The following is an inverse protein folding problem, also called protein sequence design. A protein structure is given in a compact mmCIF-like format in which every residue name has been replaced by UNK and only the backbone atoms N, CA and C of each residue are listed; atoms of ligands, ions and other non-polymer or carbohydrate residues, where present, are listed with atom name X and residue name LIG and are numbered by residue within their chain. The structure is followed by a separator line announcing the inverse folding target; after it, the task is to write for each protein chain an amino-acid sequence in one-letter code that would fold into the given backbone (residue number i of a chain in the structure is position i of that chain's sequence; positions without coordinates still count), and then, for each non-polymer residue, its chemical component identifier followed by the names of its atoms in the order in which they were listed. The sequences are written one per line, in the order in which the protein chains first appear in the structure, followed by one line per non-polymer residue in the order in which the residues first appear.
data_IF_776155220505
#
_entry.id   IF_776155220505
#
_cell.length_a   1.000
_cell.length_b   1.000
_cell.length_c   1.000
_cell.angle_alpha   90.00
_cell.angle_beta   90.00
_cell.angle_gamma   90.00
#
_symmetry.space_group_name_H-M   'P 1'
#
loop_
_entity.id
_entity.type
_entity.pdbx_description
1 polymer ?
#
# COMPACT_ATOMS: atom_id res chain seq x y z
N UNK A 1 -44.82 16.32 14.83
CA UNK A 1 -43.37 16.83 14.97
C UNK A 1 -42.29 16.18 14.51
N UNK A 2 -41.80 16.23 13.34
CA UNK A 2 -40.96 15.89 12.90
C UNK A 2 -39.30 16.26 13.31
N UNK A 3 -38.57 15.58 13.44
CA UNK A 3 -37.72 15.97 14.32
C UNK A 3 -36.47 15.08 13.11
N UNK A 4 -36.04 16.82 11.80
CA UNK A 4 -34.94 16.20 11.17
C UNK A 4 -33.49 16.34 12.32
N UNK A 5 -33.13 15.09 12.19
CA UNK A 5 -32.02 15.21 12.23
C UNK A 5 -31.36 15.14 11.56
N UNK A 6 -30.37 16.97 11.82
CA UNK A 6 -29.01 17.09 10.88
C UNK A 6 -28.03 16.52 11.55
N UNK A 7 -27.81 15.81 9.70
CA UNK A 7 -26.27 15.11 9.66
C UNK A 7 -25.02 16.02 9.68
N UNK A 8 -24.44 16.69 10.94
CA UNK A 8 -23.16 17.33 10.95
C UNK A 8 -22.41 16.82 9.65
N UNK A 9 -22.09 17.21 8.65
CA UNK A 9 -21.12 17.22 7.71
C UNK A 9 -20.11 17.64 8.63
N UNK A 10 -19.09 16.12 9.22
CA UNK A 10 -17.59 16.76 9.81
C UNK A 10 -16.81 17.59 8.74
N UNK A 11 -16.26 18.90 9.03
CA UNK A 11 -16.02 19.61 7.87
C UNK A 11 -14.57 19.62 7.87
N UNK A 12 -14.38 18.34 7.40
CA UNK A 12 -12.98 18.04 6.38
C UNK A 12 -12.87 18.08 4.84
N UNK A 13 -12.13 19.77 4.63
CA UNK A 13 -12.10 19.78 3.26
C UNK A 13 -11.78 18.39 2.24
N UNK A 14 -12.23 18.44 0.86
CA UNK A 14 -12.04 17.39 0.04
C UNK A 14 -10.66 16.99 -0.41
N UNK A 15 -10.32 16.07 -0.52
CA UNK A 15 -9.00 15.57 -0.77
C UNK A 15 -8.52 16.14 -2.05
N UNK A 16 -7.33 16.88 -2.08
CA UNK A 16 -6.52 17.78 -3.00
C UNK A 16 -5.63 17.32 -3.61
N UNK A 17 -5.58 16.71 -5.20
CA UNK A 17 -4.39 16.69 -5.86
C UNK A 17 -3.66 17.55 -5.91
N UNK A 18 -2.14 17.11 -5.67
CA UNK A 18 -0.75 17.65 -5.72
C UNK A 18 0.36 16.89 -7.09
N UNK A 19 0.97 17.92 -7.09
CA UNK A 19 2.36 17.78 -7.39
C UNK A 19 3.50 17.71 -7.12
N UNK A 20 4.55 17.24 -7.04
CA UNK A 20 6.20 17.28 -6.72
C UNK A 20 6.73 17.20 -7.47
N UNK A 21 8.25 17.73 -8.09
CA UNK A 21 9.43 17.45 -8.55
C UNK A 21 10.21 16.78 -8.00
N UNK A 22 10.67 15.45 -8.65
CA UNK A 22 11.42 14.67 -7.94
C UNK A 22 12.58 13.79 -9.16
N UNK A 23 13.67 14.20 -9.05
CA UNK A 23 14.70 13.38 -9.07
C UNK A 23 14.56 14.11 -11.40
N UNK A 24 14.24 13.57 -11.91
CA UNK A 24 13.89 13.57 -13.33
C UNK A 24 12.82 13.20 -13.96
N UNK A 25 11.52 13.41 -12.40
CA UNK A 25 10.35 13.83 -13.13
C UNK A 25 9.20 14.36 -11.94
N UNK A 26 7.99 13.97 -12.22
CA UNK A 26 6.95 14.44 -11.08
C UNK A 26 6.25 13.21 -10.13
N UNK A 27 5.33 13.16 -8.55
CA UNK A 27 4.71 12.64 -8.09
C UNK A 27 4.04 13.42 -7.87
N UNK A 28 2.68 12.86 -8.65
CA UNK A 28 1.23 13.49 -8.13
C UNK A 28 1.14 12.16 -6.98
N UNK A 29 -0.21 13.04 -5.93
CA UNK A 29 -0.24 12.69 -4.95
C UNK A 29 -1.35 13.58 -4.17
N UNK A 30 -2.60 12.81 -3.44
CA UNK A 30 -3.97 12.98 -2.80
C UNK A 30 -3.30 13.68 -1.65
N UNK A 31 -3.75 14.58 -1.18
CA UNK A 31 -3.82 15.30 0.19
C UNK A 31 -4.53 15.48 0.92
N UNK A 32 -5.20 15.55 2.04
CA UNK A 32 -6.19 15.65 2.64
C UNK A 32 -5.86 15.91 4.45
N UNK A 33 -6.22 16.80 5.08
CA UNK A 33 -6.24 17.21 6.79
C UNK A 33 -5.24 17.82 6.81
N UNK A 34 -5.32 18.72 7.96
CA UNK A 34 -3.88 19.58 7.98
C UNK A 34 -3.55 19.29 9.74
N UNK A 35 -3.94 18.96 10.35
CA UNK A 35 -3.91 18.61 12.12
C UNK A 35 -3.52 16.84 12.09
N UNK A 36 -2.54 16.91 13.33
CA UNK A 36 -2.65 15.42 13.57
C UNK A 36 -0.96 15.22 13.21
N UNK A 37 -0.61 13.40 13.40
CA UNK A 37 0.44 12.82 12.76
C UNK A 37 0.04 12.92 11.11
N UNK A 38 1.05 12.95 10.18
CA UNK A 38 1.23 12.39 9.20
C UNK A 38 1.02 11.06 8.82
N UNK A 39 -0.36 10.77 8.02
CA UNK A 39 -0.14 9.45 7.06
C UNK A 39 -0.19 9.39 5.92
N UNK A 40 0.90 8.16 5.60
CA UNK A 40 1.76 8.02 4.40
C UNK A 40 0.37 6.76 3.87
N UNK A 41 0.10 6.73 2.54
CA UNK A 41 -0.47 5.55 2.21
C UNK A 41 -0.37 5.33 1.02
N UNK A 42 0.82 4.30 1.12
CA UNK A 42 1.37 3.64 -0.05
C UNK A 42 0.85 2.48 -0.61
N UNK A 43 0.61 2.87 -1.95
CA UNK A 43 -0.72 1.54 -3.24
C UNK A 43 0.57 0.88 -3.42
N UNK A 44 0.19 -0.53 -4.13
CA UNK A 44 0.52 -1.43 -4.64
C UNK A 44 0.26 -1.59 -6.11
N UNK A 45 0.30 -2.75 -6.99
CA UNK A 45 0.09 -3.05 -8.12
C UNK A 45 -0.75 -3.66 -8.38
N UNK A 46 -1.48 -2.92 -9.34
CA UNK A 46 -1.97 -2.06 -10.40
C UNK A 46 -2.65 -0.44 -10.13
N UNK A 47 -2.06 -0.46 -8.35
CA UNK A 47 -3.24 0.79 -8.92
C UNK A 47 -2.48 2.11 -8.34
N UNK A 48 -2.85 3.19 -7.68
CA UNK A 48 -2.67 4.05 -7.48
C UNK A 48 -3.27 4.79 -6.16
N UNK A 49 -2.80 5.90 -5.66
CA UNK A 49 -3.28 6.79 -4.60
C UNK A 49 -5.27 6.61 -4.86
N UNK A 50 -6.00 6.37 -5.80
CA UNK A 50 -7.59 6.16 -5.97
C UNK A 50 -7.94 5.38 -5.12
N UNK A 51 -7.11 4.18 -4.88
CA UNK A 51 -7.34 2.53 -3.82
C UNK A 51 -7.71 3.31 -3.10
N UNK A 52 -7.45 4.17 -2.09
CA UNK A 52 -7.52 5.28 -0.78
C UNK A 52 -8.27 5.93 -0.32
N UNK A 53 -8.76 6.61 -1.73
CA UNK A 53 -10.19 7.48 -1.49
C UNK A 53 -11.11 7.27 -0.75
N UNK A 54 -11.42 6.03 -0.33
CA UNK A 54 -12.79 5.90 0.60
C UNK A 54 -12.14 5.69 2.27
N UNK A 55 -11.11 5.28 2.21
CA UNK A 55 -10.39 5.34 3.07
C UNK A 55 -9.93 6.58 4.38
N UNK A 56 -9.38 7.67 3.17
CA UNK A 56 -8.92 9.12 3.31
C UNK A 56 -9.42 9.81 4.21
N UNK A 57 -10.65 9.67 3.74
CA UNK A 57 -12.18 10.64 4.41
C UNK A 57 -12.14 10.54 5.86
N UNK A 58 -11.95 9.15 6.26
CA UNK A 58 -11.96 8.79 8.09
C UNK A 58 -10.75 9.22 8.76
N UNK A 59 -9.51 9.36 7.84
CA UNK A 59 -8.49 9.62 8.45
C UNK A 59 -8.24 11.32 8.80
N UNK A 60 -8.89 11.70 7.53
CA UNK A 60 -8.74 13.37 7.39
C UNK A 60 -9.00 14.46 8.71
N UNK A 61 -9.76 14.01 9.14
CA UNK A 61 -10.10 14.61 10.55
C UNK A 61 -8.99 14.77 11.82
N UNK A 62 -8.54 13.51 12.06
CA UNK A 62 -7.33 13.38 12.93
C UNK A 62 -6.01 12.92 12.28
N UNK A 63 -5.43 12.97 11.24
CA UNK A 63 -4.09 12.87 10.72
C UNK A 63 -4.14 13.51 9.19
N UNK A 64 -3.06 14.25 8.66
CA UNK A 64 -2.04 14.71 7.43
C UNK A 64 -2.49 13.69 6.71
N UNK A 65 -2.85 13.14 5.96
CA UNK A 65 -2.94 12.63 4.86
C UNK A 65 -2.48 12.37 3.76
N UNK A 66 -1.20 11.80 3.16
CA UNK A 66 -0.52 11.88 1.84
C UNK A 66 -0.52 10.52 0.95
N UNK A 67 -1.14 10.12 0.21
CA UNK A 67 -1.28 9.45 -0.51
C UNK A 67 -0.97 9.57 -2.21
N UNK A 68 0.83 9.54 -1.96
CA UNK A 68 1.19 9.33 -3.63
C UNK A 68 0.75 8.51 -4.81
N UNK A 69 0.87 8.85 -5.71
CA UNK A 69 1.04 7.81 -6.75
C UNK A 69 2.10 7.32 -6.92
N UNK A 70 2.74 6.49 -7.21
CA UNK A 70 4.07 5.86 -7.06
C UNK A 70 5.14 6.04 -8.63
N UNK A 71 6.23 6.16 -8.68
CA UNK A 71 6.28 6.25 -9.85
C UNK A 71 6.12 5.57 -11.39
N UNK A 72 5.52 6.02 -12.17
CA UNK A 72 5.15 5.25 -13.04
C UNK A 72 3.60 4.41 -12.93
N UNK A 73 2.98 4.76 -11.89
CA UNK A 73 1.54 5.02 -11.75
C UNK A 73 0.47 6.26 -11.59
N UNK A 74 -0.89 6.02 -11.67
CA UNK A 74 -1.35 7.03 -11.39
C UNK A 74 -1.56 8.18 -12.43
N UNK A 75 -1.22 9.41 -11.71
CA UNK A 75 -0.86 10.45 -12.44
C UNK A 75 1.58 11.13 -12.50
N UNK A 76 1.37 9.92 -11.53
CA UNK A 76 2.53 10.55 -11.38
C UNK A 76 3.57 10.26 -13.13
N UNK A 77 4.74 10.75 -13.52
CA UNK A 77 5.48 10.59 -14.07
C UNK A 77 5.72 9.19 -14.44
N UNK A 78 6.30 8.69 -15.76
CA UNK A 78 6.36 7.58 -16.52
C UNK A 78 8.12 8.03 -17.06
N UNK A 79 8.95 8.10 -16.20
CA UNK A 79 10.47 8.02 -17.11
C UNK A 79 10.27 6.68 -17.90
N UNK A 80 12.04 6.85 -18.34
CA UNK A 80 12.34 5.33 -19.34
C UNK A 80 13.27 4.81 -18.32
N UNK A 81 12.25 4.15 -17.46
CA UNK A 81 13.48 3.62 -16.74
C UNK A 81 12.85 2.09 -15.84
N UNK A 82 13.26 1.46 -15.43
CA UNK A 82 13.19 -0.13 -15.18
C UNK A 82 12.02 -0.30 -14.10
N UNK A 83 11.86 0.54 -13.60
CA UNK A 83 10.96 0.20 -12.34
C UNK A 83 10.71 -0.84 -11.49
N UNK A 84 11.97 -1.03 -11.11
CA UNK A 84 12.34 -2.21 -10.00
C UNK A 84 12.26 -1.74 -8.61
N UNK A 85 11.88 -2.45 -7.92
CA UNK A 85 11.67 -2.05 -6.54
C UNK A 85 12.74 -1.08 -6.05
N UNK A 86 13.73 -1.19 -6.07
CA UNK A 86 14.70 0.53 -5.94
C UNK A 86 14.95 1.67 -6.63
N UNK A 87 13.88 1.59 -7.88
CA UNK A 87 13.74 3.03 -8.20
C UNK A 87 12.40 3.04 -7.93
N UNK A 88 11.54 2.25 -7.06
CA UNK A 88 10.28 3.04 -6.68
C UNK A 88 11.01 3.54 -5.29
N UNK A 89 12.25 2.82 -4.59
CA UNK A 89 12.65 3.40 -3.10
C UNK A 89 13.34 4.70 -3.16
N UNK A 90 13.86 4.89 -4.74
CA UNK A 90 14.71 6.08 -4.92
C UNK A 90 13.97 7.33 -5.15
N UNK A 91 12.84 7.02 -5.65
CA UNK A 91 11.50 8.07 -5.94
C UNK A 91 10.73 8.28 -4.55
N UNK A 92 10.56 7.42 -3.78
CA UNK A 92 9.67 7.51 -2.64
C UNK A 92 10.61 8.48 -1.32
N UNK A 93 12.02 8.32 -1.71
CA UNK A 93 12.61 8.88 -0.58
C UNK A 93 12.83 10.23 -1.43
N UNK A 94 12.85 10.29 -2.43
CA UNK A 94 12.88 12.17 -3.11
C UNK A 94 11.78 13.00 -3.01
N UNK A 95 10.60 12.12 -2.77
CA UNK A 95 9.11 12.53 -2.58
C UNK A 95 9.23 12.82 -1.10
N UNK A 96 9.73 12.14 -0.39
CA UNK A 96 9.45 12.08 1.10
C UNK A 96 10.32 13.98 1.33
N UNK A 97 11.75 13.78 0.78
CA UNK A 97 12.58 14.64 0.83
C UNK A 97 12.12 16.36 0.86
N UNK A 98 11.42 15.77 -0.77
CA UNK A 98 10.80 17.50 -1.44
C UNK A 98 9.90 17.83 -0.56
N UNK A 99 8.65 16.94 0.05
CA UNK A 99 7.36 17.56 1.17
C UNK A 99 7.76 17.65 2.25
N UNK A 100 9.59 17.58 2.91
CA UNK A 100 9.96 17.46 3.72
C UNK A 100 9.20 16.78 4.95
N UNK A 101 8.86 15.85 4.59
CA UNK A 101 8.04 15.14 5.67
C UNK A 101 9.22 14.23 6.12
N UNK A 102 8.95 14.31 7.78
CA UNK A 102 9.56 13.63 8.96
C UNK A 102 9.41 12.24 9.23
N UNK A 103 8.26 12.71 10.61
CA UNK A 103 7.51 11.74 11.16
C UNK A 103 6.14 11.31 10.30
N UNK A 104 5.89 9.52 10.52
CA UNK A 104 4.98 8.99 9.59
C UNK A 104 4.43 7.76 10.29
N UNK A 105 3.14 7.94 10.15
CA UNK A 105 2.41 6.71 10.29
C UNK A 105 2.13 5.90 8.67
N UNK A 106 2.45 5.04 8.48
CA UNK A 106 1.93 4.64 7.31
C UNK A 106 1.27 3.21 6.79
N UNK A 107 0.05 3.74 6.08
CA UNK A 107 -0.44 2.41 5.98
C UNK A 107 -0.30 2.29 4.22
N UNK A 108 0.00 0.91 4.26
CA UNK A 108 0.20 0.23 3.09
C UNK A 108 -0.66 -1.01 2.55
N UNK A 109 -0.74 -1.29 1.26
CA UNK A 109 -0.99 -2.72 0.33
C UNK A 109 0.21 -3.12 -0.34
N UNK A 110 0.20 -4.32 -0.53
CA UNK A 110 0.89 -5.16 -1.64
C UNK A 110 2.00 -4.57 -1.39
N UNK A 111 2.82 -4.43 -2.74
CA UNK A 111 4.45 -3.72 -2.77
C UNK A 111 4.58 -2.23 -2.03
N UNK A 112 3.26 -1.62 -1.77
CA UNK A 112 3.48 -0.49 -0.26
C UNK A 112 4.02 -1.56 0.81
N UNK A 113 3.82 -2.37 0.96
CA UNK A 113 3.95 -3.07 2.07
C UNK A 113 5.65 -3.10 1.84
N UNK A 114 6.31 -4.06 1.13
CA UNK A 114 7.88 -3.76 0.63
C UNK A 114 8.46 -2.48 0.71
N UNK A 115 8.10 -1.41 0.71
CA UNK A 115 8.05 0.06 0.55
C UNK A 115 8.27 0.34 2.35
N UNK A 116 7.13 0.19 2.79
CA UNK A 116 6.67 0.65 3.85
C UNK A 116 7.88 -0.19 4.86
N UNK A 117 8.35 -1.35 4.62
CA UNK A 117 9.22 -2.22 5.25
C UNK A 117 10.35 -1.72 5.44
N UNK A 118 11.01 -1.05 4.21
CA UNK A 118 11.95 -1.18 4.00
C UNK A 118 12.47 0.29 4.17
N UNK A 119 11.33 1.41 4.19
CA UNK A 119 11.48 2.46 4.50
C UNK A 119 11.79 2.67 6.15
N UNK A 120 10.77 1.57 7.17
CA UNK A 120 10.95 1.96 8.59
C UNK A 120 12.40 0.84 8.68
N UNK A 121 12.79 -0.25 7.91
CA UNK A 121 14.39 -0.52 8.70
C UNK A 121 15.26 0.40 8.53
N UNK A 122 15.15 1.01 7.50
CA UNK A 122 16.40 2.34 7.24
C UNK A 122 16.10 3.59 8.06
N UNK A 123 14.70 3.99 8.91
CA UNK A 123 14.43 5.09 9.36
C UNK A 123 13.54 5.35 9.97
N UNK A 124 14.06 3.91 11.26
CA UNK A 124 13.19 3.36 12.36
C UNK A 124 12.47 4.20 13.61
N UNK A 125 12.92 5.32 13.74
CA UNK A 125 13.11 6.57 14.45
C UNK A 125 11.91 7.20 14.13
N UNK A 126 11.74 7.71 13.06
CA UNK A 126 11.03 8.30 11.78
C UNK A 126 9.48 7.77 11.68
N UNK A 127 9.55 6.32 11.97
CA UNK A 127 8.09 5.79 11.70
C UNK A 127 7.57 5.35 13.33
N UNK A 128 6.30 6.04 12.89
CA UNK A 128 5.57 6.32 14.24
C UNK A 128 4.52 5.19 14.29
N UNK A 129 4.47 4.51 13.66
CA UNK A 129 3.26 3.42 13.31
C UNK A 129 2.97 2.65 11.86
N UNK A 130 2.59 1.84 11.84
CA UNK A 130 2.96 0.63 10.54
C UNK A 130 1.15 0.24 10.40
N UNK A 131 0.11 0.56 9.43
CA UNK A 131 -1.15 -0.31 9.16
C UNK A 131 -0.57 -0.81 8.24
N UNK A 132 -1.21 -2.29 7.59
CA UNK A 132 -0.85 -2.66 6.26
C UNK A 132 -1.51 -4.10 6.47
N UNK A 133 -1.38 -4.31 5.14
CA UNK A 133 -2.41 -5.79 4.45
C UNK A 133 -2.27 -6.05 3.51
N UNK A 134 -2.19 -7.55 3.24
CA UNK A 134 -1.95 -8.11 1.94
C UNK A 134 -0.39 -7.71 1.21
N UNK A 135 0.35 -8.01 2.17
CA UNK A 135 1.74 -7.78 2.49
C UNK A 135 3.09 -8.79 1.91
N UNK A 136 4.10 -7.81 0.73
CA UNK A 136 4.78 -8.47 0.13
C UNK A 136 5.87 -9.23 1.40
N UNK A 137 5.96 -10.29 0.75
CA UNK A 137 6.80 -11.34 2.08
C UNK A 137 8.05 -11.87 1.35
N UNK A 138 9.25 -12.70 1.80
CA UNK A 138 9.95 -13.89 0.96
C UNK A 138 8.60 -15.14 0.97
N UNK A 139 8.69 -15.61 -0.23
CA UNK A 139 7.97 -17.03 -0.19
C UNK A 139 9.04 -17.75 -0.94
N UNK A 140 9.03 -18.63 0.38
CA UNK A 140 10.09 -20.29 0.02
C UNK A 140 9.56 -21.15 -1.02
N UNK A 141 8.29 -21.46 -1.30
CA UNK A 141 7.64 -21.48 -2.98
C UNK A 141 6.42 -21.02 -3.02
N UNK A 142 6.50 -21.44 -4.25
CA UNK A 142 4.77 -21.10 -5.04
C UNK A 142 3.98 -21.37 -4.36
N UNK A 143 3.69 -22.40 -3.64
CA UNK A 143 2.87 -22.99 -2.49
C UNK A 143 2.63 -21.68 -1.84
N UNK A 144 3.66 -20.89 -1.28
CA UNK A 144 3.36 -19.75 0.03
C UNK A 144 3.03 -18.44 -0.75
N UNK A 145 3.24 -18.33 -1.82
CA UNK A 145 2.76 -16.89 -2.81
C UNK A 145 1.66 -16.79 -2.56
N UNK A 146 0.48 -18.29 -3.37
CA UNK A 146 -0.52 -17.84 -3.59
C UNK A 146 -1.50 -19.81 -3.51
N UNK A 147 -2.67 -19.43 -3.04
CA UNK A 147 -3.22 -21.29 -2.56
C UNK A 147 -3.96 -21.64 -3.70
N UNK A 148 -4.11 -20.22 -5.06
CA UNK A 148 -4.76 -20.97 -6.12
C UNK A 148 -3.46 -21.21 -7.01
N UNK A 149 -3.65 -22.27 -7.75
CA UNK A 149 -2.67 -23.01 -8.83
C UNK A 149 -2.92 -22.08 -9.88
N UNK A 150 -3.83 -21.43 -10.44
CA UNK A 150 -4.27 -20.66 -11.94
C UNK A 150 -3.67 -19.30 -11.52
N UNK A 151 -3.75 -19.03 -9.98
CA UNK A 151 -3.11 -17.75 -9.93
C UNK A 151 -1.43 -17.95 -9.87
N UNK A 152 -0.64 -18.84 -9.71
CA UNK A 152 0.77 -19.54 -9.54
C UNK A 152 0.73 -19.40 -10.91
N UNK A 153 0.11 -20.14 -11.85
CA UNK A 153 0.21 -20.35 -13.30
C UNK A 153 0.60 -18.83 -14.02
N UNK A 154 -0.39 -17.96 -13.68
CA UNK A 154 -0.57 -16.85 -13.67
C UNK A 154 0.98 -15.75 -13.53
N UNK A 155 1.02 -16.20 -12.58
CA UNK A 155 2.56 -15.25 -11.89
C UNK A 155 3.20 -15.83 -12.31
N UNK A 156 3.67 -16.92 -12.44
CA UNK A 156 4.48 -17.55 -13.57
C UNK A 156 4.89 -16.98 -14.92
N UNK A 157 3.74 -17.45 -15.93
CA UNK A 157 3.34 -16.51 -17.45
C UNK A 157 4.09 -15.06 -16.95
N UNK A 158 3.57 -14.18 -16.18
CA UNK A 158 3.76 -12.80 -16.23
C UNK A 158 5.49 -12.53 -16.14
N UNK A 159 6.26 -13.78 -15.39
CA UNK A 159 7.64 -13.81 -14.99
C UNK A 159 8.76 -13.85 -16.33
N UNK A 160 7.96 -14.84 -17.16
CA UNK A 160 8.51 -15.07 -18.53
C UNK A 160 8.82 -14.25 -19.79
N UNK A 161 9.96 -13.89 -20.02
CA UNK A 161 10.30 -13.47 -21.12
C UNK A 161 9.18 -13.64 -22.48
N UNK A 162 8.43 -12.77 -23.30
CA UNK A 162 7.69 -12.60 -24.25
C UNK A 162 6.07 -13.13 -23.48
N UNK A 163 6.11 -13.86 -22.89
CA UNK A 163 4.27 -14.13 -22.23
C UNK A 163 3.83 -12.99 -21.40
N UNK A 164 4.85 -12.47 -20.40
CA UNK A 164 4.35 -11.23 -19.41
C UNK A 164 4.28 -10.60 -20.39
N UNK A 165 5.26 -9.98 -21.04
CA UNK A 165 4.74 -8.71 -22.15
C UNK A 165 3.49 -8.50 -22.52
N UNK A 166 3.34 -10.14 -23.57
CA UNK A 166 1.86 -9.72 -23.94
C UNK A 166 0.78 -9.76 -23.02
N UNK A 167 0.76 -10.17 -22.14
CA UNK A 167 0.23 -10.43 -20.95
C UNK A 167 -0.43 -9.59 -20.41
N UNK A 168 0.57 -8.36 -20.33
CA UNK A 168 0.59 -6.95 -19.49
C UNK A 168 0.60 -5.95 -20.66
N UNK A 169 1.63 -6.03 -21.64
CA UNK A 169 1.69 -4.78 -22.21
C UNK A 169 0.92 -4.80 -23.42
N UNK A 170 0.26 -5.95 -23.97
CA UNK A 170 -0.33 -5.64 -25.10
C UNK A 170 -1.94 -6.04 -24.44
N UNK A 171 -2.37 -7.46 -24.05
CA UNK A 171 -3.75 -7.51 -23.45
C UNK A 171 -4.07 -6.56 -22.00
N UNK A 172 -3.73 -5.85 -21.60
CA UNK A 172 -3.20 -5.38 -20.31
C UNK A 172 -4.04 -6.51 -18.60
N UNK A 173 -3.90 -7.38 -18.93
CA UNK A 173 -4.82 -8.37 -17.95
C UNK A 173 -4.37 -8.37 -16.53
N UNK A 174 -3.78 -7.75 -15.70
CA UNK A 174 -3.78 -7.17 -14.69
C UNK A 174 -4.14 -5.89 -14.54
N UNK A 175 -5.21 -5.13 -15.15
CA UNK A 175 -6.00 -4.14 -14.92
C UNK A 175 -7.46 -4.68 -15.10
N UNK A 176 -7.79 -5.56 -16.32
CA UNK A 176 -8.43 -6.02 -16.90
C UNK A 176 -9.08 -6.99 -16.30
N UNK A 177 -8.62 -8.01 -15.59
CA UNK A 177 -8.77 -9.67 -15.17
C UNK A 177 -8.42 -9.14 -13.71
N UNK A 178 -7.20 -9.35 -13.38
CA UNK A 178 -6.63 -9.58 -12.17
C UNK A 178 -6.90 -8.37 -10.91
N UNK A 179 -7.38 -7.13 -11.38
CA UNK A 179 -7.80 -6.23 -10.30
C UNK A 179 -9.18 -6.71 -10.17
N UNK A 180 -10.40 -6.74 -11.33
CA UNK A 180 -11.39 -7.00 -10.73
C UNK A 180 -11.84 -8.35 -10.01
N UNK A 181 -11.55 -9.24 -10.37
CA UNK A 181 -11.46 -10.88 -9.83
C UNK A 181 -10.39 -10.77 -8.69
N UNK A 182 -9.91 -9.55 -7.73
CA UNK A 182 -9.41 -9.61 -6.43
C UNK A 182 -10.31 -8.78 -5.72
N UNK A 183 -11.29 -8.50 -6.28
CA UNK A 183 -12.39 -7.67 -4.94
C UNK A 183 -13.45 -8.27 -5.44
N UNK A 184 -14.36 -8.20 -3.78
CA UNK A 184 -15.33 -8.99 -4.02
C UNK A 184 -16.58 -8.68 -4.71
N UNK A 185 -17.36 -7.34 -3.62
CA UNK A 185 -17.90 -6.41 -4.64
C UNK A 185 -17.56 -5.93 -6.23
N UNK A 186 -19.08 -5.86 -7.35
CA UNK A 186 -18.73 -5.58 -8.53
C UNK A 186 -18.57 -4.36 -8.66
N UNK A 187 -16.96 -4.16 -9.15
CA UNK A 187 -16.87 -2.81 -9.31
C UNK A 187 -17.25 -1.66 -10.62
N UNK A 188 -17.82 -0.62 -10.86
CA UNK A 188 -18.40 0.03 -11.39
C UNK A 188 -17.33 0.51 -12.64
N UNK A 189 -18.09 1.15 -13.64
CA UNK A 189 -17.41 1.12 -15.22
C UNK A 189 -16.80 2.55 -14.53
N UNK A 190 -16.66 3.65 -13.98
CA UNK A 190 -16.20 4.54 -13.90
C UNK A 190 -15.31 4.06 -12.11
N UNK A 191 -14.96 3.18 -11.77
CA UNK A 191 -14.25 2.56 -11.01
C UNK A 191 -13.04 2.09 -11.66
N UNK A 192 -13.38 1.20 -12.67
CA UNK A 192 -12.60 0.58 -13.58
C UNK A 192 -12.03 1.45 -14.82
N UNK A 193 -12.78 2.94 -15.18
CA UNK A 193 -12.15 3.35 -15.53
C UNK A 193 -10.81 4.77 -14.98
N UNK A 194 -11.05 4.83 -13.77
CA UNK A 194 -10.43 5.29 -12.92
C UNK A 194 -8.50 4.30 -12.90
N UNK A 195 -9.18 2.96 -12.80
CA UNK A 195 -7.62 2.27 -12.87
C UNK A 195 -7.36 1.88 -14.16
N UNK A 196 -8.28 2.19 -15.03
CA UNK A 196 -7.68 1.95 -16.25
C UNK A 196 -6.91 3.26 -16.96
N UNK A 197 -7.13 4.48 -16.90
CA UNK A 197 -7.00 5.84 -16.70
C UNK A 197 -4.76 6.18 -17.03
N UNK A 198 -4.47 5.22 -16.23
CA UNK A 198 -2.77 5.54 -15.95
C UNK A 198 -1.79 4.68 -16.94
N UNK A 199 -2.95 3.61 -17.31
CA UNK A 199 -2.28 2.63 -18.58
C UNK A 199 -2.93 2.72 -19.66
N UNK A 200 -3.04 3.85 -20.40
CA UNK A 200 -3.79 3.48 -22.00
C UNK A 200 -2.53 3.00 -22.92
N UNK A 201 -1.40 2.72 -23.07
CA UNK A 201 -0.26 2.62 -24.15
C UNK A 201 0.36 1.06 -23.39
N UNK A 202 1.06 0.18 -24.09
CA UNK A 202 1.82 -0.69 -23.77
C UNK A 202 3.25 -0.37 -22.73
N UNK A 203 3.64 1.34 -23.23
CA UNK A 203 4.99 1.84 -22.59
C UNK A 203 4.14 1.91 -21.13
N UNK A 204 2.90 2.51 -21.38
CA UNK A 204 2.76 3.08 -19.70
C UNK A 204 2.69 1.98 -18.82
N UNK A 205 2.28 0.32 -19.52
CA UNK A 205 1.80 -0.31 -18.66
C UNK A 205 3.65 -1.28 -18.11
N UNK A 206 4.79 -0.64 -17.96
CA UNK A 206 6.02 -1.32 -17.83
C UNK A 206 6.10 -1.21 -16.83
N UNK A 207 5.61 -0.34 -15.31
CA UNK A 207 6.07 -0.39 -14.15
C UNK A 207 4.60 -1.82 -13.72
N UNK A 208 3.63 -1.91 -14.46
CA UNK A 208 2.83 -3.19 -14.22
C UNK A 208 3.29 -4.35 -14.42
N UNK A 209 3.70 -4.73 -15.57
CA UNK A 209 4.65 -5.42 -15.89
C UNK A 209 5.93 -5.93 -15.00
N UNK A 210 6.64 -4.81 -14.34
CA UNK A 210 8.04 -5.04 -13.48
C UNK A 210 7.77 -6.19 -12.40
N UNK A 211 7.37 -5.00 -11.18
CA UNK A 211 6.35 -5.58 -10.37
C UNK A 211 6.07 -6.99 -9.63
N UNK A 212 5.40 -7.90 -10.45
CA UNK A 212 5.32 -9.10 -10.60
C UNK A 212 6.55 -9.95 -10.54
N UNK A 213 7.91 -9.46 -11.42
CA UNK A 213 8.95 -10.12 -11.51
C UNK A 213 9.91 -9.97 -10.89
N UNK A 214 9.62 -8.44 -9.79
CA UNK A 214 10.17 -8.68 -8.78
C UNK A 214 9.90 -8.97 -7.19
N UNK A 215 8.39 -9.95 -7.35
CA UNK A 215 8.19 -10.97 -6.48
C UNK A 215 8.82 -11.29 -5.53
N UNK A 216 9.60 -11.60 -4.53
CA UNK A 216 11.00 -12.63 -3.70
C UNK A 216 10.19 -13.97 -3.69
N UNK A 217 10.51 -14.82 -4.93
CA UNK A 217 9.79 -16.11 -4.79
C UNK A 217 10.87 -16.71 -5.50
N UNK A 218 11.10 -18.12 -3.88
CA UNK A 218 12.30 -19.08 -4.23
C UNK A 218 13.63 -18.53 -4.47
N UNK A 219 13.55 -17.20 -3.91
CA UNK A 219 14.85 -16.49 -3.63
C UNK A 219 15.31 -15.67 -4.52
N UNK A 220 14.43 -15.36 -5.22
CA UNK A 220 14.72 -14.29 -7.12
C UNK A 220 13.24 -13.81 -7.26
N UNK A 221 14.00 -12.26 -7.13
CA UNK A 221 15.82 -11.76 -7.47
C UNK A 221 16.19 -12.06 -6.33
N UNK A 222 17.49 -12.22 -6.33
CA UNK A 222 18.46 -12.49 -5.20
C UNK A 222 18.49 -11.32 -4.45
N UNK A 223 18.12 -9.94 -5.09
CA UNK A 223 18.82 -8.81 -4.16
C UNK A 223 17.34 -8.43 -3.46
N UNK A 224 16.30 -8.74 -4.17
CA UNK A 224 14.98 -7.98 -3.40
C UNK A 224 14.69 -8.87 -2.74
N UNK A 225 15.18 -10.59 -2.50
CA UNK A 225 15.23 -11.46 -1.80
C UNK A 225 15.77 -11.26 -0.44
N UNK A 226 16.97 -10.81 -0.93
CA UNK A 226 17.85 -10.23 0.40
C UNK A 226 17.52 -9.50 1.81
N UNK A 227 16.85 -8.12 0.85
CA UNK A 227 16.61 -7.32 1.03
C UNK A 227 14.94 -7.38 2.01
N UNK A 228 13.68 -8.05 1.16
CA UNK A 228 13.00 -8.24 1.81
C UNK A 228 13.07 -9.37 3.10
N UNK A 229 13.76 -10.22 2.90
CA UNK A 229 14.20 -10.80 4.65
C UNK A 229 15.02 -10.04 5.92
N UNK A 230 15.85 -9.15 5.02
CA UNK A 230 16.29 -8.08 6.04
C UNK A 230 15.27 -6.96 6.54
N UNK A 231 13.95 -6.72 5.95
CA UNK A 231 13.37 -5.60 6.21
C UNK A 231 12.48 -6.42 7.09
N UNK A 232 12.00 -7.88 7.04
CA UNK A 232 11.35 -8.76 7.64
C UNK A 232 11.74 -9.15 9.11
N UNK A 233 13.10 -9.15 9.17
CA UNK A 233 13.81 -9.31 10.33
C UNK A 233 13.84 -8.02 11.18
N UNK A 234 13.79 -7.19 10.64
CA UNK A 234 13.92 -5.60 11.35
C UNK A 234 12.23 -5.14 11.87
N UNK A 235 11.08 -5.67 11.26
CA UNK A 235 9.68 -5.53 11.43
C UNK A 235 9.25 -6.40 12.46
N UNK A 236 10.33 -7.52 12.54
CA UNK A 236 9.87 -8.08 14.12
C UNK A 236 10.61 -7.55 14.97
N UNK A 237 11.46 -7.00 15.09
CA UNK A 237 12.90 -6.51 16.16
C UNK A 237 12.01 -5.15 16.48
N UNK A 238 11.24 -4.57 15.67
CA UNK A 238 10.59 -3.40 16.25
C UNK A 238 9.25 -2.94 16.68
N UNK A 239 9.63 -2.48 18.00
CA UNK A 239 8.63 -1.91 18.90
C UNK A 239 7.57 -0.84 18.42
N UNK A 240 7.45 -0.08 17.41
CA UNK A 240 6.89 0.38 16.45
C UNK A 240 5.39 -0.38 16.56
N UNK A 241 4.19 0.69 16.65
CA UNK A 241 3.03 0.29 16.51
C UNK A 241 2.54 -0.25 15.78
N UNK A 242 1.86 -1.61 15.47
CA UNK A 242 1.30 -2.00 13.94
C UNK A 242 -0.11 -2.19 14.22
N UNK A 243 -0.89 -2.24 13.26
CA UNK A 243 -2.37 -2.39 12.94
C UNK A 243 -1.74 -3.70 11.60
N UNK A 244 -2.06 -4.90 11.94
CA UNK A 244 -2.09 -5.51 10.49
C UNK A 244 -3.95 -6.39 10.38
N UNK A 245 -4.34 -5.43 8.97
CA UNK A 245 -5.65 -5.96 8.72
C UNK A 245 -5.09 -7.33 7.20
N UNK A 246 -6.22 -8.52 7.71
CA UNK A 246 -6.78 -9.67 6.60
C UNK A 246 -8.21 -9.74 6.54
N UNK A 247 -8.70 -10.37 4.70
CA UNK A 247 -9.89 -10.73 4.73
C UNK A 247 -9.26 -12.18 4.02
N UNK A 248 -11.28 -12.71 4.32
CA UNK A 248 -10.91 -14.17 4.13
C UNK A 248 -11.60 -14.07 2.94
N UNK A 249 -11.07 -15.34 2.06
CA UNK A 249 -9.64 -15.75 2.00
C UNK A 249 -8.54 -15.06 2.26
N UNK A 250 -8.27 -13.52 1.74
CA UNK A 250 -7.32 -13.15 1.41
C UNK A 250 -6.53 -13.70 0.13
N UNK A 251 -5.48 -12.78 -0.63
CA UNK A 251 -4.84 -12.78 -1.87
C UNK A 251 -3.32 -14.00 -0.94
N UNK A 252 -2.54 -13.26 -0.78
CA UNK A 252 -1.20 -13.33 -0.30
C UNK A 252 -1.08 -14.20 0.97
N UNK A 253 -2.32 -13.74 1.85
CA UNK A 253 -1.98 -14.00 3.20
C UNK A 253 -2.95 -14.60 3.62
N UNK A 254 -3.49 -16.02 4.53
CA UNK A 254 -4.51 -16.12 5.03
C UNK A 254 -5.03 -15.19 6.17
N UNK A 255 -6.42 -14.91 6.62
CA UNK A 255 -6.75 -14.70 8.33
C UNK A 255 -5.89 -15.32 9.22
N UNK A 256 -5.81 -16.68 9.22
CA UNK A 256 -4.90 -17.39 10.21
C UNK A 256 -3.58 -17.61 10.14
N UNK A 257 -3.07 -17.49 8.84
CA UNK A 257 -1.24 -16.67 8.66
C UNK A 257 -1.36 -15.27 9.40
N UNK A 258 -1.91 -14.54 8.54
CA UNK A 258 -1.67 -12.99 8.98
C UNK A 258 -2.01 -13.23 10.88
N UNK A 259 -2.74 -14.05 11.55
CA UNK A 259 -3.00 -13.66 13.14
C UNK A 259 -1.52 -14.30 13.42
N UNK A 260 -1.08 -15.44 12.87
CA UNK A 260 0.19 -16.19 13.39
C UNK A 260 0.91 -15.09 13.40
N UNK A 261 1.21 -14.38 12.03
CA UNK A 261 2.66 -13.44 11.71
C UNK A 261 2.64 -12.21 12.63
N UNK A 262 1.00 -12.03 12.98
CA UNK A 262 0.94 -10.71 14.14
C UNK A 262 1.56 -11.13 15.51
N UNK A 263 0.88 -12.25 15.79
CA UNK A 263 1.62 -12.92 17.15
C UNK A 263 2.97 -12.89 17.21
N UNK A 264 3.91 -12.74 16.32
CA UNK A 264 5.25 -12.94 15.95
C UNK A 264 5.90 -11.77 15.73
N UNK A 265 4.98 -10.42 16.05
CA UNK A 265 5.56 -8.67 15.85
C UNK A 265 5.24 -8.01 17.19
N UNK A 266 5.95 -7.61 18.01
CA UNK A 266 5.90 -6.63 18.89
C UNK A 266 5.26 -5.69 18.81
N UNK A 267 3.92 -5.46 19.30
CA UNK A 267 2.86 -4.40 19.60
C UNK A 267 1.96 -4.03 17.92
N UNK A 268 1.44 -5.44 17.79
CA UNK A 268 0.66 -6.09 16.42
C UNK A 268 -0.46 -6.10 16.97
N UNK A 269 -1.64 -5.21 16.35
CA UNK A 269 -2.73 -5.20 16.80
C UNK A 269 -3.40 -6.17 15.32
N UNK A 270 -3.71 -7.49 15.75
CA UNK A 270 -4.65 -7.95 14.50
C UNK A 270 -6.14 -7.86 14.32
N UNK A 271 -6.28 -7.26 12.87
CA UNK A 271 -7.86 -6.97 13.08
C UNK A 271 -8.17 -7.90 11.43
N UNK A 272 -8.96 -9.07 11.64
CA UNK A 272 -9.86 -9.43 10.74
C UNK A 272 -11.39 -8.68 10.14
N UNK A 273 -10.92 -8.68 8.99
CA UNK A 273 -12.06 -7.92 7.93
C UNK A 273 -13.54 -8.71 7.28
N UNK A 274 -13.02 -9.95 7.78
CA UNK A 274 -14.25 -11.01 7.07
C UNK A 274 -14.06 -10.92 6.30
N UNK A 275 -14.63 -11.43 5.29
CA UNK A 275 -14.66 -11.55 3.64
C UNK A 275 -13.90 -10.81 2.86
N UNK A 276 -12.74 -11.45 2.61
CA UNK A 276 -11.72 -10.13 1.72
C UNK A 276 -11.25 -11.02 0.79
N UNK A 277 -10.70 -10.29 -0.45
CA UNK A 277 -9.21 -11.42 -1.16
C UNK A 277 -8.45 -10.30 -1.03
N UNK A 278 -7.79 -9.53 -2.36
CA UNK A 278 -6.46 -8.89 -1.85
C UNK A 278 -6.47 -7.17 -1.81
N UNK A 279 -7.51 -7.04 -2.65
CA UNK A 279 -7.75 -5.34 -2.59
C UNK A 279 -8.53 -4.97 -1.26
N UNK A 280 -8.49 -4.97 -0.21
CA UNK A 280 -9.50 -4.87 0.92
C UNK A 280 -10.02 -3.48 1.27
N UNK A 281 -8.86 -2.54 0.62
CA UNK A 281 -9.71 -1.24 0.64
C UNK A 281 -10.80 -0.76 -0.11
N UNK A 282 -11.00 -1.87 -1.49
CA UNK A 282 -12.56 -1.40 -2.11
C UNK A 282 -13.58 -2.57 -1.37
N UNK A 283 -13.38 -3.31 -0.48
CA UNK A 283 -14.40 -4.19 0.33
C UNK A 283 -14.61 -3.65 1.49
N UNK A 284 -13.76 -2.92 2.21
CA UNK A 284 -13.55 -2.62 3.74
C UNK A 284 -13.45 -1.35 4.41
N UNK A 285 -13.69 -0.41 3.38
CA UNK A 285 -12.90 1.12 3.48
C UNK A 285 -13.20 1.98 4.99
N UNK A 286 -14.74 1.16 4.76
CA UNK A 286 -14.83 2.18 6.79
C UNK A 286 -14.41 1.49 7.50
N UNK A 287 -14.29 0.19 7.23
CA UNK A 287 -13.86 -0.41 8.52
C UNK A 287 -12.02 -0.21 9.04
N UNK A 288 -11.77 -0.20 7.66
CA UNK A 288 -9.91 0.06 7.53
C UNK A 288 -9.54 1.56 8.15
N UNK A 289 -10.39 1.92 7.47
CA UNK A 289 -10.54 4.33 7.72
C UNK A 289 -10.75 4.09 9.11
N UNK A 290 -11.52 3.66 9.64
CA UNK A 290 -11.86 3.98 11.12
C UNK A 290 -11.13 3.48 12.11
N UNK A 291 -10.59 2.17 12.19
CA UNK A 291 -9.69 1.51 13.13
C UNK A 291 -7.69 2.53 12.65
N UNK A 292 -7.75 3.14 11.79
CA UNK A 292 -6.70 3.82 11.29
C UNK A 292 -6.84 5.04 12.22
N UNK A 293 -8.31 5.67 11.78
CA UNK A 293 -8.37 7.32 12.39
C UNK A 293 -8.46 6.70 14.26
N UNK A 294 -8.89 6.05 14.67
CA UNK A 294 -9.30 5.53 16.03
C UNK A 294 -7.52 5.02 16.71
N UNK A 295 -6.81 4.81 15.89
CA UNK A 295 -5.67 4.43 16.11
C UNK A 295 -4.72 5.43 16.47
N UNK A 296 -5.08 6.43 15.62
CA UNK A 296 -3.43 7.48 15.36
C UNK A 296 -3.86 8.36 17.02
N UNK A 297 -4.39 8.83 17.60
CA UNK A 297 -4.33 9.15 19.22
C UNK A 297 -3.75 8.21 19.84
N UNK A 298 -3.69 7.22 19.89
CA UNK A 298 -3.07 6.07 20.66
C UNK A 298 -1.47 6.38 20.55
N UNK A 299 -0.98 6.62 19.33
CA UNK A 299 0.36 6.47 18.79
C UNK A 299 1.36 8.27 19.00
N UNK A 300 0.13 8.74 18.93
CA UNK A 300 0.43 10.44 19.90
C UNK A 300 0.91 10.15 20.85
N UNK A 301 0.13 9.77 21.70
CA UNK A 301 0.41 9.91 23.61
C UNK A 301 1.27 8.50 23.39
N UNK A 302 1.91 7.19 22.79
CA UNK A 302 2.84 6.66 23.46
C UNK A 302 4.35 7.33 23.15
N UNK A 303 3.96 8.03 21.94
CA UNK A 303 5.50 8.99 21.31
C UNK A 303 5.86 10.22 22.60
N UNK A 304 4.80 10.61 22.87
CA UNK A 304 4.72 11.76 24.11
C UNK A 304 5.18 11.09 25.20
N UNK A 305 5.25 9.97 25.96
CA UNK A 305 5.44 9.36 26.64
C UNK A 305 7.20 9.05 26.78
N UNK A 306 7.54 8.75 25.23
CA UNK A 306 8.94 7.92 25.09
C UNK A 306 9.86 8.74 25.48
N UNK A 307 9.61 10.07 24.92
CA UNK A 307 10.44 11.67 24.89
C UNK A 307 10.78 11.29 26.38
N UNK A 308 11.88 11.72 26.74
CA UNK A 308 12.64 11.92 28.19
C UNK A 308 12.59 13.43 28.62
N UNK A 309 11.71 13.46 29.59
CA UNK A 309 11.47 14.82 29.90
C UNK A 309 12.71 15.97 29.88
N UNK A 310 12.83 16.89 29.05
CA UNK A 310 14.07 17.42 28.57
C UNK A 310 14.12 18.21 30.27
N UNK A 311 15.37 17.93 31.03
CA UNK A 311 15.05 18.72 32.51
C UNK A 311 16.25 20.05 31.85
#
# INVERSE_FOLDING_TARGET
MNSKIDGQQTGAAAPRRSEVAVLDSTMSYMEAGTSGPTVLFLHGNPTSSYIWRNIIPHVAPVGRCIAPDLIGYGQSGKPDIDYRFFDHVRYLDAFLEALDIKDLVIAAQDWGTALAFHLAARRSQRILGLAFMEFIRPFEHWEDFHQRQQARELFKALRTPGAGEKLVLEDNVFVEKVLPASVLRTMSDEEMAAYRAPFPTPQSRKPVLRLPRELPIEGQPADVAAISEHDHRALRLSSCPKLLFAGDPGALISPQAAQQFAAGLKNCRFINLGPGAHYLQEDHADAIGSAIAGWLPEIVQSNRTAEPAQA
#
